data_IF_535961484435
#
_entry.id   IF_535961484435
#
_cell.length_a   1.000
_cell.length_b   1.000
_cell.length_c   1.000
_cell.angle_alpha   90.00
_cell.angle_beta   90.00
_cell.angle_gamma   90.00
#
_symmetry.space_group_name_H-M   'P 1'
#
loop_
_entity.id
_entity.type
_entity.pdbx_description
1 polymer ?
#
# COMPACT_ATOMS: atom_id res chain seq x y z
N UNK A 1 -2.51 6.71 5.52
CA UNK A 1 -3.30 7.18 4.15
C UNK A 1 -2.83 6.54 3.39
N UNK A 2 -3.86 7.43 2.47
CA UNK A 2 -3.41 6.80 0.90
C UNK A 2 -3.92 8.03 0.00
N UNK A 3 -2.57 8.61 -0.80
CA UNK A 3 -2.84 9.44 -1.98
C UNK A 3 -3.91 9.48 -3.08
N UNK A 4 -4.38 10.43 -3.89
CA UNK A 4 -5.50 10.49 -4.63
C UNK A 4 -5.09 9.32 -5.62
N UNK A 5 -3.25 9.73 -6.05
CA UNK A 5 -3.17 8.88 -7.79
C UNK A 5 -2.78 7.38 -7.35
N UNK A 6 -3.02 6.66 -5.96
CA UNK A 6 -2.77 5.68 -5.90
C UNK A 6 -4.12 4.91 -5.65
N UNK A 7 -5.26 5.97 -5.46
CA UNK A 7 -6.61 5.18 -6.18
C UNK A 7 -6.93 4.95 -7.41
N UNK A 8 -6.27 5.77 -7.97
CA UNK A 8 -6.47 5.34 -9.50
C UNK A 8 -5.39 4.70 -10.13
N UNK A 9 -4.12 3.97 -9.43
CA UNK A 9 -3.04 3.36 -9.88
C UNK A 9 -4.09 2.16 -9.60
N UNK A 10 -4.66 1.97 -8.07
CA UNK A 10 -5.32 0.79 -7.84
C UNK A 10 -6.50 0.27 -8.68
N UNK A 11 -7.59 1.16 -9.43
CA UNK A 11 -8.26 1.40 -9.95
C UNK A 11 -8.18 1.05 -11.45
N UNK A 12 -6.78 0.97 -11.92
CA UNK A 12 -6.52 1.08 -13.46
C UNK A 12 -5.70 -0.51 -12.93
N UNK A 13 -5.23 -1.17 -12.46
CA UNK A 13 -4.88 -2.42 -12.04
C UNK A 13 -5.52 -3.50 -11.29
N UNK A 14 -6.64 -2.95 -10.32
CA UNK A 14 -7.54 -3.99 -9.83
C UNK A 14 -8.73 -4.03 -10.08
N UNK A 15 -8.94 -3.34 -11.49
CA UNK A 15 -10.45 -3.32 -12.26
C UNK A 15 -10.08 -3.84 -13.08
N UNK A 16 -11.20 -5.27 -13.42
CA UNK A 16 -11.18 -5.55 -14.88
C UNK A 16 -12.54 -5.63 -15.59
N UNK A 17 -12.97 -5.10 -16.83
CA UNK A 17 -14.31 -5.20 -17.43
C UNK A 17 -14.93 -6.19 -17.07
N UNK A 18 -14.50 -7.29 -17.12
CA UNK A 18 -15.36 -9.11 -16.63
C UNK A 18 -15.32 -9.08 -16.07
N UNK A 19 -14.63 -8.91 -14.85
CA UNK A 19 -14.70 -9.20 -13.25
C UNK A 19 -15.18 -8.11 -12.17
N UNK A 20 -14.85 -7.04 -12.72
CA UNK A 20 -15.25 -5.97 -11.77
C UNK A 20 -13.97 -5.64 -11.22
N UNK A 21 -14.04 -5.49 -9.76
CA UNK A 21 -12.49 -5.29 -8.73
C UNK A 21 -12.48 -6.50 -8.23
N UNK A 22 -12.86 -7.86 -8.67
CA UNK A 22 -12.11 -8.82 -8.20
C UNK A 22 -10.70 -9.17 -7.84
N UNK A 23 -9.84 -8.26 -9.08
CA UNK A 23 -8.94 -8.37 -9.26
C UNK A 23 -8.13 -7.36 -8.35
N UNK A 24 -8.43 -6.77 -7.50
CA UNK A 24 -8.27 -5.73 -6.24
C UNK A 24 -8.04 -6.50 -5.13
N UNK A 25 -8.04 -7.70 -5.02
CA UNK A 25 -7.60 -8.08 -3.62
C UNK A 25 -6.13 -8.90 -4.01
N UNK A 26 -5.80 -9.28 -4.94
CA UNK A 26 -4.50 -9.35 -5.64
C UNK A 26 -3.83 -8.35 -5.76
N UNK A 27 -3.96 -6.76 -6.15
CA UNK A 27 -3.50 -5.60 -6.02
C UNK A 27 -2.79 -5.31 -4.74
N UNK A 28 -3.98 -5.25 -3.70
CA UNK A 28 -3.47 -4.52 -2.82
C UNK A 28 -2.77 -5.61 -1.59
N UNK A 29 -3.05 -7.20 -1.87
CA UNK A 29 -1.86 -8.10 -1.71
C UNK A 29 -0.77 -8.63 -2.23
N UNK A 30 -0.47 -8.02 -2.98
CA UNK A 30 0.99 -8.34 -4.10
C UNK A 30 1.63 -6.64 -3.57
N UNK A 31 0.97 -5.32 -3.56
CA UNK A 31 1.99 -4.42 -4.03
C UNK A 31 1.82 -3.36 -2.85
N UNK A 32 0.71 -4.11 -1.24
CA UNK A 32 0.39 -3.30 -0.30
C UNK A 32 0.97 -3.91 0.86
N UNK A 33 0.46 -4.77 0.98
CA UNK A 33 0.34 -5.94 2.17
C UNK A 33 1.94 -6.87 2.03
N UNK A 34 2.38 -6.89 1.13
CA UNK A 34 3.35 -8.02 0.97
C UNK A 34 5.10 -6.80 1.27
N UNK A 35 5.10 -5.79 0.65
CA UNK A 35 5.79 -5.05 1.14
C UNK A 35 5.90 -4.02 2.63
N UNK A 36 4.39 -3.86 3.30
CA UNK A 36 4.31 -4.09 4.36
C UNK A 36 5.03 -5.08 5.68
N UNK A 37 4.66 -6.23 5.42
CA UNK A 37 4.47 -7.25 5.96
C UNK A 37 6.26 -7.13 6.90
N UNK A 38 7.10 -7.15 6.14
CA UNK A 38 8.51 -7.13 6.60
C UNK A 38 8.53 -6.13 7.55
N UNK A 39 8.04 -4.64 7.40
CA UNK A 39 8.03 -3.85 8.21
C UNK A 39 7.62 -3.64 9.49
N UNK A 40 5.71 -4.70 9.02
CA UNK A 40 5.38 -5.25 10.60
C UNK A 40 5.79 -5.77 11.22
N UNK A 41 6.49 -6.92 10.95
CA UNK A 41 7.30 -8.21 11.55
C UNK A 41 8.55 -7.84 12.32
N UNK A 42 9.45 -6.76 12.02
CA UNK A 42 10.54 -6.30 12.11
C UNK A 42 11.10 -5.08 12.01
N UNK A 43 10.34 -4.43 11.19
CA UNK A 43 11.57 -3.04 10.64
C UNK A 43 10.31 -1.89 11.49
N UNK A 44 10.39 -1.08 10.92
CA UNK A 44 9.80 0.30 11.61
C UNK A 44 8.28 0.49 11.76
N UNK A 45 7.46 -0.25 11.90
CA UNK A 45 6.10 -0.87 12.17
C UNK A 45 5.81 -1.82 13.02
N UNK A 46 6.90 -2.58 13.73
CA UNK A 46 7.08 -3.72 14.64
C UNK A 46 6.60 -3.23 16.19
N UNK A 47 6.00 -1.64 16.07
CA UNK A 47 5.63 -1.30 17.30
C UNK A 47 4.55 -0.24 17.45
N UNK A 48 3.89 -0.78 15.75
CA UNK A 48 3.04 0.77 15.00
C UNK A 48 3.59 1.63 14.50
N UNK A 49 2.72 2.52 14.12
CA UNK A 49 3.23 3.69 13.19
C UNK A 49 1.80 4.11 12.38
N UNK A 50 2.34 5.24 11.22
CA UNK A 50 1.60 5.48 9.89
C UNK A 50 2.44 5.18 9.05
N UNK A 51 1.68 4.62 7.72
CA UNK A 51 2.28 4.55 6.29
C UNK A 51 1.88 5.42 5.38
N UNK A 52 2.13 6.35 5.04
CA UNK A 52 1.22 7.17 3.70
C UNK A 52 1.53 6.63 2.18
N UNK A 53 1.10 6.47 1.50
CA UNK A 53 0.83 5.71 0.34
C UNK A 53 0.75 6.60 -0.57
N UNK A 54 1.94 7.07 -1.70
CA UNK A 54 1.74 8.00 -3.15
C UNK A 54 2.22 6.87 -4.07
N UNK A 55 2.23 8.08 -5.22
CA UNK A 55 2.51 7.54 -6.28
C UNK A 55 3.99 8.28 -6.74
N UNK A 56 5.01 8.03 -6.92
CA UNK A 56 6.33 8.36 -7.40
C UNK A 56 6.37 7.86 -9.11
N UNK A 57 6.50 8.73 -9.94
CA UNK A 57 6.71 8.43 -11.23
C UNK A 57 5.34 7.29 -11.13
N UNK A 58 5.81 6.06 -11.55
CA UNK A 58 4.84 5.25 -11.68
C UNK A 58 4.40 3.83 -11.00
N UNK A 59 5.53 4.19 -9.98
CA UNK A 59 5.47 3.23 -8.82
C UNK A 59 4.69 3.69 -7.26
N UNK A 60 4.62 2.42 -6.36
CA UNK A 60 4.26 2.80 -5.14
C UNK A 60 5.25 3.24 -4.34
N UNK A 61 4.82 4.38 -3.48
CA UNK A 61 5.89 5.05 -2.55
C UNK A 61 5.55 4.86 -1.02
N UNK A 62 6.25 4.21 -0.12
CA UNK A 62 6.04 3.99 0.92
C UNK A 62 7.11 5.22 1.96
N UNK A 63 6.54 5.85 2.70
CA UNK A 63 6.56 6.53 3.87
C UNK A 63 6.11 6.30 4.93
N UNK A 64 6.72 5.54 5.72
CA UNK A 64 6.86 5.10 7.26
C UNK A 64 7.37 5.98 7.87
N UNK A 65 6.32 6.74 9.12
CA UNK A 65 6.24 7.63 10.14
C UNK A 65 6.34 6.36 11.43
N UNK A 66 7.52 6.08 12.42
CA UNK A 66 7.63 5.16 13.53
C UNK A 66 6.53 5.93 14.27
N UNK A 67 5.44 5.59 15.15
CA UNK A 67 5.20 6.31 16.46
C UNK A 67 5.98 5.73 17.73
N UNK A 68 7.05 6.43 17.65
CA UNK A 68 8.27 6.58 18.94
C UNK A 68 7.30 6.29 19.97
N UNK A 69 6.77 5.15 20.40
CA UNK A 69 6.58 5.00 21.81
C UNK A 69 7.92 5.08 22.65
N UNK A 70 7.72 5.76 23.55
CA UNK A 70 9.26 6.22 24.69
C UNK A 70 8.41 5.25 26.06
#
# INVERSE_FOLDING_TARGET
>A
TVDAGVRDWMAEKGYDPQMGARPMARVIQEHIKKPLAEELLFGRLSHGGRVRISMVDTELAFDIEETAVH
#
